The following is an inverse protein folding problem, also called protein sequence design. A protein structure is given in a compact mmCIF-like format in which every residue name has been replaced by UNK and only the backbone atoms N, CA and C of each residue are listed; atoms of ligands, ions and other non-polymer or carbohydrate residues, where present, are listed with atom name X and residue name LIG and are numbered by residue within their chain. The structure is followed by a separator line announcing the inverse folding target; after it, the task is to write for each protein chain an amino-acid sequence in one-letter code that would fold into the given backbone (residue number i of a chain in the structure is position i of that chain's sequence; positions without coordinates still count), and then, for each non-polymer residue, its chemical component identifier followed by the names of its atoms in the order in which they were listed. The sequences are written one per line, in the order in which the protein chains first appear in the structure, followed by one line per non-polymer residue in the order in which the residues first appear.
data_IF_539794769087
#
_entry.id   IF_539794769087
#
_cell.length_a   1.000
_cell.length_b   1.000
_cell.length_c   1.000
_cell.angle_alpha   90.00
_cell.angle_beta   90.00
_cell.angle_gamma   90.00
#
_symmetry.space_group_name_H-M   'P 1'
#
loop_
_entity.id
_entity.type
_entity.pdbx_description
1 polymer ?
#
# COMPACT_ATOMS: atom_id res chain seq x y z
N UNK A 1 -9.72 -4.58 -8.93
CA UNK A 1 -8.40 -3.56 -8.14
C UNK A 1 -9.31 -3.26 -7.05
N UNK A 2 -9.54 -3.60 -6.02
CA UNK A 2 -9.90 -2.56 -4.39
C UNK A 2 -8.68 -1.89 -3.52
N UNK A 3 -9.38 -0.98 -3.35
CA UNK A 3 -8.31 0.01 -2.53
C UNK A 3 -8.85 -0.69 -0.67
N UNK A 4 -8.06 -0.68 -0.15
CA UNK A 4 -8.70 -1.02 1.21
C UNK A 4 -8.87 0.39 2.17
N UNK A 5 -7.87 1.52 1.22
CA UNK A 5 -7.77 2.62 2.07
C UNK A 5 -7.85 3.70 1.32
N UNK A 6 -8.23 5.04 1.56
CA UNK A 6 -8.11 6.25 1.08
C UNK A 6 -6.47 6.31 0.61
N UNK A 7 -6.22 6.67 -0.95
CA UNK A 7 -5.15 7.08 -1.15
C UNK A 7 -4.90 8.41 -1.75
N UNK A 8 -4.01 9.00 -1.04
CA UNK A 8 -3.33 10.56 -1.87
C UNK A 8 -2.70 10.35 -2.76
N UNK A 9 -2.95 10.59 -3.75
CA UNK A 9 -1.76 10.35 -5.01
C UNK A 9 -1.43 11.02 -5.75
N UNK A 10 -0.40 11.27 -6.11
CA UNK A 10 0.04 12.79 -7.37
C UNK A 10 0.74 11.99 -8.50
N UNK A 11 0.45 11.81 -9.60
CA UNK A 11 0.68 11.44 -11.09
C UNK A 11 2.55 12.22 -11.46
N UNK A 12 2.11 13.56 -11.08
CA UNK A 12 3.14 14.24 -11.30
C UNK A 12 3.78 15.10 -10.55
N UNK A 13 3.83 14.95 -9.26
CA UNK A 13 4.45 15.41 -8.04
C UNK A 13 3.60 17.11 -7.76
N UNK A 14 2.77 17.49 -8.78
CA UNK A 14 2.20 18.70 -8.94
C UNK A 14 1.03 19.05 -7.96
N UNK A 15 -0.15 18.17 -8.06
CA UNK A 15 -1.20 17.83 -7.51
C UNK A 15 -1.54 16.72 -6.65
N UNK A 16 -2.05 16.78 -5.31
CA UNK A 16 -2.39 15.52 -4.82
C UNK A 16 -3.90 15.60 -5.15
N UNK A 17 -4.33 14.48 -5.92
CA UNK A 17 -5.79 13.67 -5.87
C UNK A 17 -5.89 12.73 -4.36
N UNK A 18 -6.97 12.28 -4.00
CA UNK A 18 -7.70 12.02 -2.98
C UNK A 18 -8.31 11.06 -3.68
N UNK A 19 -8.07 9.68 -3.75
CA UNK A 19 -8.64 8.52 -4.38
C UNK A 19 -9.38 7.78 -3.22
N UNK A 20 -10.95 7.42 -3.15
CA UNK A 20 -11.13 6.91 -1.91
C UNK A 20 -11.16 5.27 -2.01
N UNK A 21 -11.14 5.01 -0.82
CA UNK A 21 -11.44 3.26 -0.67
C UNK A 21 -12.40 3.02 -1.67
N UNK A 22 -12.41 1.59 -2.20
CA UNK A 22 -13.16 0.96 -3.25
C UNK A 22 -12.45 0.39 -4.12
N UNK A 23 -13.77 -0.47 -4.84
CA UNK A 23 -13.50 -1.12 -6.00
C UNK A 23 -13.00 0.18 -7.38
N UNK A 24 -12.00 -0.48 -8.19
CA UNK A 24 -11.73 0.02 -8.98
C UNK A 24 -11.40 -0.93 -10.19
N UNK A 25 -12.43 -0.37 -11.54
CA UNK A 25 -11.54 -1.15 -12.67
C UNK A 25 -10.56 -1.08 -13.35
N UNK A 26 -9.82 -1.89 -14.10
CA UNK A 26 -8.79 -2.07 -14.13
C UNK A 26 -8.43 -0.77 -15.58
N UNK A 27 -7.39 0.18 -15.49
CA UNK A 27 -7.33 1.29 -16.37
C UNK A 27 -8.10 2.72 -15.68
N UNK A 28 -9.20 2.38 -14.43
CA UNK A 28 -9.51 3.49 -13.83
C UNK A 28 -8.85 4.02 -12.99
N UNK A 29 -7.25 4.02 -12.56
CA UNK A 29 -6.88 4.75 -12.02
C UNK A 29 -5.30 4.38 -12.55
N UNK A 30 -4.31 5.45 -12.68
CA UNK A 30 -3.02 5.66 -13.17
C UNK A 30 -2.08 3.95 -12.84
N UNK A 31 -1.37 3.75 -13.74
CA UNK A 31 -0.64 2.55 -13.59
C UNK A 31 0.24 2.87 -12.32
N UNK A 32 1.14 3.99 -11.81
CA UNK A 32 1.72 4.58 -11.06
C UNK A 32 0.97 4.99 -9.86
N UNK A 33 -0.01 4.77 -9.50
CA UNK A 33 -1.60 4.90 -8.57
C UNK A 33 -1.24 3.77 -8.10
N UNK A 34 -1.24 3.02 -8.66
CA UNK A 34 -1.57 0.89 -8.25
C UNK A 34 -0.18 0.54 -7.50
N UNK A 35 0.64 0.81 -8.28
CA UNK A 35 1.96 1.09 -7.79
C UNK A 35 2.52 1.54 -6.99
N UNK A 36 1.98 2.93 -6.37
CA UNK A 36 2.03 3.37 -4.75
C UNK A 36 1.00 2.81 -4.00
N UNK A 37 -0.32 2.27 -4.38
CA UNK A 37 -1.04 1.97 -3.46
C UNK A 37 -0.83 0.11 -3.47
N UNK A 38 0.18 -0.32 -4.41
CA UNK A 38 0.20 -1.83 -3.70
C UNK A 38 1.72 -1.59 -2.85
N UNK A 39 2.68 -0.53 -2.84
CA UNK A 39 4.12 -0.63 -1.88
C UNK A 39 3.11 0.13 -0.49
N UNK A 40 2.07 1.06 -0.67
CA UNK A 40 1.44 1.57 0.63
C UNK A 40 0.72 0.34 1.25
N UNK A 41 0.50 -0.80 0.38
CA UNK A 41 -0.34 -2.32 1.04
C UNK A 41 -1.63 -2.14 1.21
N UNK A 42 -2.14 -1.16 0.22
CA UNK A 42 -3.47 -0.81 0.65
C UNK A 42 -4.35 -1.25 -0.32
N UNK A 43 -3.42 -1.68 -1.66
CA UNK A 43 -3.80 -2.19 -2.92
C UNK A 43 -4.40 -4.21 -2.69
N UNK A 44 -5.43 -3.93 -2.64
CA UNK A 44 -5.80 -5.50 -2.73
C UNK A 44 -6.36 -6.04 -4.44
N UNK A 45 -5.29 -7.12 -5.01
CA UNK A 45 -6.06 -7.63 -6.22
C UNK A 45 -4.65 -7.16 -7.41
N UNK A 46 -3.37 -6.61 -6.85
CA UNK A 46 -2.08 -7.30 -7.52
C UNK A 46 -1.80 -8.08 -6.44
N UNK A 47 -1.30 -9.09 -7.25
CA UNK A 47 -0.90 -10.32 -7.16
C UNK A 47 0.76 -10.14 -6.74
N UNK A 48 0.69 -9.58 -5.36
CA UNK A 48 2.13 -8.80 -5.12
C UNK A 48 3.37 -9.91 -5.73
N UNK A 49 3.98 -9.11 -6.68
CA UNK A 49 5.40 -9.77 -7.10
C UNK A 49 5.59 -9.94 -5.78
N UNK A 50 5.97 -10.84 -4.92
CA UNK A 50 6.74 -11.24 -4.15
C UNK A 50 8.36 -10.18 -4.01
N UNK A 51 8.39 -8.53 -3.32
CA UNK A 51 9.31 -8.23 -3.16
C UNK A 51 9.79 -8.97 -1.81
N UNK A 52 10.35 -10.09 -1.88
CA UNK A 52 11.38 -10.56 -1.16
C UNK A 52 11.74 -9.08 -0.98
N UNK A 53 11.35 -8.38 0.05
CA UNK A 53 12.68 -7.29 1.23
C UNK A 53 11.92 -8.05 2.13
N UNK A 54 12.72 -8.84 2.31
CA UNK A 54 13.02 -9.51 4.00
C UNK A 54 13.16 -8.03 5.28
N UNK A 55 11.82 -7.45 5.73
CA UNK A 55 11.62 -6.60 6.48
C UNK A 55 10.84 -7.58 7.51
N UNK A 56 10.87 -8.68 7.66
CA UNK A 56 10.49 -9.39 9.39
C UNK A 56 11.92 -9.52 9.80
N UNK A 57 12.38 -9.11 10.82
CA UNK A 57 11.81 -9.24 12.06
C UNK A 57 11.99 -8.04 13.06
N UNK A 58 10.80 -7.87 13.31
CA UNK A 58 10.78 -7.30 15.14
C UNK A 58 9.72 -7.70 15.77
N UNK A 59 9.84 -8.67 16.30
CA UNK A 59 8.96 -9.78 17.42
C UNK A 59 8.74 -8.64 18.58
N UNK A 60 7.48 -8.75 18.31
CA UNK A 60 6.53 -8.50 19.96
C UNK A 60 7.71 -9.09 20.85
N UNK A 61 8.53 -8.93 22.04
CA UNK A 61 8.65 -9.52 22.77
C UNK A 61 8.66 -8.39 24.16
N UNK A 62 7.54 -7.94 24.38
CA UNK A 62 7.37 -7.93 25.60
C UNK A 62 7.84 -8.98 26.46
N UNK A 63 8.94 -8.78 27.35
CA UNK A 63 9.16 -9.73 28.79
C UNK A 63 9.69 -8.45 29.31
N UNK A 64 9.18 -8.74 30.51
CA UNK A 64 10.13 -7.74 31.69
C UNK A 64 10.77 -8.75 31.91
N UNK A 65 11.46 -8.72 33.68
CA UNK A 65 12.35 -9.12 34.38
C UNK A 65 13.45 -8.25 34.36
N UNK A 66 14.48 -7.76 34.64
CA UNK A 66 14.63 -7.48 36.13
C UNK A 66 16.04 -7.88 36.80
N UNK A 67 16.52 -7.22 37.27
CA UNK A 67 17.40 -7.20 38.61
C UNK A 67 17.71 -5.78 39.86
#
# INVERSE_FOLDING_TARGET
MLLKKDLKWSPDGIQVRNIPAGKYEAGSLPERALEVAAQMGILDGTEQPAIETPVKPKTSNKRGEGK
#
